data_IF_720365409520
#
_entry.id   IF_720365409520
#
_cell.length_a   1.000
_cell.length_b   1.000
_cell.length_c   1.000
_cell.angle_alpha   90.00
_cell.angle_beta   90.00
_cell.angle_gamma   90.00
#
_symmetry.space_group_name_H-M   'P 1'
#
loop_
_entity.id
_entity.type
_entity.pdbx_description
1 polymer ?
#
# COMPACT_ATOMS: atom_id res chain seq x y z
N UNK A 1 5.54 -16.87 7.77
CA UNK A 1 4.86 -15.72 7.38
C UNK A 1 4.24 -14.86 9.18
N UNK A 2 5.23 -14.09 9.06
CA UNK A 2 4.61 -13.22 10.22
C UNK A 2 3.83 -12.32 10.26
N UNK A 3 2.78 -12.00 11.22
CA UNK A 3 2.40 -10.71 11.20
C UNK A 3 3.15 -9.94 11.84
N UNK A 4 3.38 -8.92 11.58
CA UNK A 4 3.89 -7.28 12.34
C UNK A 4 3.44 -6.68 13.04
N UNK A 5 3.08 -6.63 13.97
CA UNK A 5 1.99 -5.83 15.14
C UNK A 5 2.79 -4.21 15.02
N UNK A 6 4.29 -3.87 15.38
CA UNK A 6 4.76 -2.97 15.66
C UNK A 6 5.53 -2.78 14.27
N UNK A 7 6.14 -1.62 13.58
CA UNK A 7 7.52 -1.35 12.79
C UNK A 7 8.94 -1.85 13.25
N UNK A 8 8.63 -1.79 14.22
CA UNK A 8 10.34 -2.11 15.16
C UNK A 8 10.68 -3.63 15.08
N UNK A 9 9.40 -4.36 15.12
CA UNK A 9 9.65 -5.82 14.89
C UNK A 9 9.73 -6.31 13.19
N UNK A 10 9.63 -5.50 12.41
CA UNK A 10 10.25 -5.58 11.38
C UNK A 10 11.26 -5.53 11.01
N UNK A 11 11.77 -3.66 11.52
CA UNK A 11 13.54 -3.50 11.64
C UNK A 11 14.03 -4.60 12.00
N UNK A 12 13.76 -4.86 13.68
CA UNK A 12 14.09 -6.18 14.05
C UNK A 12 14.22 -7.79 12.87
N UNK A 13 13.37 -7.85 12.40
CA UNK A 13 13.30 -9.21 11.78
C UNK A 13 14.41 -9.10 10.81
N UNK A 14 14.67 -7.72 9.72
CA UNK A 14 15.64 -7.54 8.66
C UNK A 14 17.16 -7.79 9.93
N UNK A 15 17.30 -7.18 11.12
CA UNK A 15 18.41 -7.38 11.70
C UNK A 15 18.82 -8.37 11.83
N UNK A 16 18.29 -9.40 12.48
CA UNK A 16 18.13 -10.48 12.74
C UNK A 16 18.28 -11.76 11.60
N UNK A 17 17.85 -11.52 10.64
CA UNK A 17 18.47 -11.90 9.64
C UNK A 17 19.38 -11.53 8.95
N UNK A 18 20.28 -10.69 9.09
CA UNK A 18 21.85 -10.12 8.55
C UNK A 18 21.18 -9.39 7.56
N UNK A 19 19.74 -9.19 7.28
CA UNK A 19 19.47 -8.05 6.21
C UNK A 19 20.37 -6.77 6.41
N UNK A 20 20.68 -6.02 5.53
CA UNK A 20 21.49 -4.84 5.14
C UNK A 20 20.06 -3.79 4.37
N UNK A 21 20.22 -2.96 4.94
CA UNK A 21 19.04 -2.10 4.68
C UNK A 21 19.56 -0.60 4.26
N UNK A 22 19.61 0.24 3.37
CA UNK A 22 19.14 1.53 3.14
C UNK A 22 18.02 2.01 3.42
N UNK A 23 18.54 3.11 4.59
CA UNK A 23 17.24 4.31 5.09
C UNK A 23 17.39 5.25 3.90
N UNK A 24 15.47 5.39 3.22
CA UNK A 24 15.48 6.35 2.45
C UNK A 24 15.13 7.66 2.71
N UNK A 25 14.87 7.94 4.39
CA UNK A 25 14.35 8.98 4.49
C UNK A 25 13.63 8.40 6.13
N UNK A 26 12.98 9.52 6.42
CA UNK A 26 12.18 9.01 7.68
C UNK A 26 10.82 9.47 7.36
N UNK A 27 9.92 9.05 8.13
CA UNK A 27 8.47 9.32 8.59
C UNK A 27 8.16 10.53 9.09
N UNK A 28 7.02 11.62 9.27
CA UNK A 28 6.95 12.58 9.77
C UNK A 28 7.10 12.22 11.56
N UNK A 29 7.22 11.16 11.90
CA UNK A 29 7.64 10.55 13.81
C UNK A 29 8.86 9.74 13.97
N UNK A 30 10.15 10.15 12.75
CA UNK A 30 11.27 10.50 12.68
C UNK A 30 11.54 8.66 12.27
N UNK A 31 10.32 7.93 12.42
CA UNK A 31 10.54 6.03 11.87
C UNK A 31 11.27 6.26 10.77
N UNK A 32 12.63 5.30 10.29
CA UNK A 32 12.68 5.45 8.95
C UNK A 32 12.15 4.32 8.06
N UNK A 33 12.29 5.41 6.67
CA UNK A 33 11.65 4.34 5.83
C UNK A 33 12.68 3.82 4.67
N UNK A 34 13.05 2.01 5.01
CA UNK A 34 14.43 1.50 4.61
C UNK A 34 13.45 0.91 3.34
N UNK A 35 14.42 0.75 2.50
CA UNK A 35 14.88 -0.77 1.27
C UNK A 35 15.88 -1.52 1.34
N UNK A 36 15.22 -2.88 1.15
CA UNK A 36 16.17 -3.93 1.00
C UNK A 36 16.49 -4.32 -0.29
N UNK A 37 18.08 -4.51 -0.56
CA UNK A 37 18.40 -4.79 -1.96
C UNK A 37 18.65 -6.50 -1.98
N UNK A 38 18.17 -6.79 -3.04
CA UNK A 38 18.50 -8.77 -2.70
C UNK A 38 18.72 -8.87 -4.35
N UNK A 39 18.50 -10.45 -4.59
CA UNK A 39 18.60 -11.07 -5.63
C UNK A 39 19.67 -10.82 -5.82
N UNK A 40 20.27 -10.86 -7.64
CA UNK A 40 21.42 -10.78 -7.85
C UNK A 40 21.75 -9.41 -8.42
N UNK A 41 22.86 -9.43 -9.01
CA UNK A 41 23.45 -8.03 -9.64
C UNK A 41 23.05 -8.08 -11.33
N UNK A 42 22.44 -8.79 -11.68
CA UNK A 42 21.72 -8.50 -13.42
C UNK A 42 20.65 -6.98 -13.39
N UNK A 43 21.30 -6.59 -14.19
CA UNK A 43 20.20 -5.19 -14.75
C UNK A 43 19.28 -5.50 -15.97
N UNK A 44 18.06 -4.94 -15.92
CA UNK A 44 17.36 -4.38 -15.29
C UNK A 44 16.77 -4.74 -14.23
N UNK A 45 16.73 -3.60 -12.77
CA UNK A 45 16.27 -3.86 -11.58
C UNK A 45 14.54 -4.25 -11.75
N UNK A 46 14.34 -4.91 -10.67
CA UNK A 46 13.16 -4.88 -10.63
C UNK A 46 12.68 -4.53 -9.16
N UNK A 47 11.18 -3.61 -8.79
CA UNK A 47 11.06 -2.82 -7.36
C UNK A 47 9.67 -3.40 -6.92
N UNK A 48 10.06 -3.85 -6.15
CA UNK A 48 8.69 -4.55 -5.02
C UNK A 48 8.26 -3.38 -3.69
N UNK A 49 7.29 -3.41 -3.75
CA UNK A 49 6.64 -2.14 -2.86
C UNK A 49 5.81 -2.82 -1.77
N UNK A 50 5.37 -2.43 -0.69
CA UNK A 50 4.20 -3.33 0.04
C UNK A 50 3.64 -2.37 1.32
N UNK A 51 2.23 -2.37 1.81
CA UNK A 51 2.37 -1.26 2.95
C UNK A 51 2.23 -0.08 2.86
N UNK A 52 1.76 0.48 1.74
CA UNK A 52 1.07 1.95 2.08
C UNK A 52 0.00 2.13 2.24
N UNK A 53 -0.95 0.61 2.71
CA UNK A 53 -2.19 1.22 3.54
C UNK A 53 -1.40 -0.01 4.54
N UNK A 54 -1.53 0.64 5.40
CA UNK A 54 -1.20 -0.31 7.09
C UNK A 54 -1.94 -1.13 7.34
N UNK A 55 -3.16 -1.34 6.89
CA UNK A 55 -4.56 -2.11 6.81
C UNK A 55 -4.07 -3.96 5.64
N UNK A 56 -3.24 -3.66 5.21
CA UNK A 56 -2.78 -4.63 4.01
C UNK A 56 -1.65 -5.46 4.09
N UNK A 57 -1.81 -5.95 5.42
CA UNK A 57 -0.63 -6.42 6.15
C UNK A 57 -0.40 -7.51 5.90
N UNK A 58 -0.73 -8.66 5.00
CA UNK A 58 -0.76 -9.69 4.18
C UNK A 58 0.59 -9.47 2.76
N UNK A 59 0.42 -8.46 1.91
CA UNK A 59 1.50 -7.39 1.06
C UNK A 59 2.48 -7.24 2.20
N UNK A 60 2.48 -6.91 3.71
CA UNK A 60 4.12 -6.55 4.17
C UNK A 60 4.86 -7.66 4.13
N UNK A 61 4.07 -8.97 4.77
CA UNK A 61 4.46 -10.22 5.27
C UNK A 61 5.53 -10.83 4.17
N UNK A 62 4.14 -10.80 2.68
CA UNK A 62 4.91 -11.37 1.78
C UNK A 62 5.62 -10.53 1.13
N UNK A 63 6.24 -9.22 1.15
CA UNK A 63 7.31 -8.73 1.12
C UNK A 63 8.78 -9.11 1.81
N UNK A 64 8.02 -8.90 3.02
CA UNK A 64 9.36 -9.75 3.84
C UNK A 64 10.23 -10.91 3.47
N UNK A 65 8.98 -12.19 3.33
CA UNK A 65 9.27 -13.51 2.82
C UNK A 65 10.28 -13.33 1.60
N UNK A 66 9.63 -12.38 0.40
CA UNK A 66 10.59 -12.35 -0.87
C UNK A 66 11.62 -11.77 -0.76
N UNK A 67 12.23 -10.73 0.60
CA UNK A 67 13.67 -10.61 0.86
C UNK A 67 14.06 -11.58 1.44
N UNK A 68 13.39 -12.57 1.83
CA UNK A 68 14.21 -13.50 2.59
C UNK A 68 14.09 -14.92 1.53
N UNK A 69 13.70 -15.01 0.64
CA UNK A 69 13.36 -16.30 -0.03
C UNK A 69 13.27 -16.45 -1.55
N UNK A 70 13.70 -14.90 -2.28
CA UNK A 70 13.49 -15.28 -3.33
C UNK A 70 14.81 -15.27 -4.37
N UNK A 71 14.75 -15.94 -5.35
CA UNK A 71 15.93 -16.28 -5.87
C UNK A 71 15.98 -15.84 -7.51
N UNK A 72 16.90 -14.98 -8.24
CA UNK A 72 16.73 -14.32 -9.06
C UNK A 72 18.03 -13.65 -9.38
N UNK A 73 18.51 -14.12 -10.50
CA UNK A 73 20.02 -12.96 -10.96
C UNK A 73 19.77 -11.56 -10.74
N UNK A 74 18.45 -11.05 -10.90
CA UNK A 74 18.46 -9.94 -11.34
C UNK A 74 18.42 -8.87 -9.84
N UNK A 75 18.90 -7.76 -10.02
CA UNK A 75 19.00 -6.72 -8.85
C UNK A 75 17.19 -6.19 -8.64
N UNK A 76 16.99 -6.63 -7.08
CA UNK A 76 15.48 -6.50 -6.37
C UNK A 76 15.76 -5.65 -5.49
N UNK A 77 14.66 -4.15 -5.70
CA UNK A 77 14.33 -3.29 -4.52
C UNK A 77 13.17 -3.53 -3.67
N UNK A 78 13.46 -3.70 -2.08
CA UNK A 78 11.82 -4.06 -1.72
C UNK A 78 11.89 -3.19 -0.52
N UNK A 79 10.62 -2.17 -0.52
CA UNK A 79 10.38 -1.37 0.49
C UNK A 79 9.26 -2.09 1.13
N UNK A 80 9.08 -2.55 2.21
CA UNK A 80 8.55 -3.82 2.48
C UNK A 80 7.44 -2.98 3.49
N UNK A 81 7.37 -1.96 3.67
CA UNK A 81 6.35 -1.00 4.61
C UNK A 81 6.28 0.14 4.01
N UNK A 82 5.60 1.23 3.28
CA UNK A 82 5.64 2.31 2.77
C UNK A 82 4.72 3.45 4.11
N UNK A 83 4.07 2.99 4.89
CA UNK A 83 3.60 3.37 6.62
C UNK A 83 3.91 2.99 7.77
N UNK A 84 5.17 3.40 7.84
CA UNK A 84 5.60 2.88 9.38
C UNK A 84 4.26 3.39 10.80
N UNK A 85 3.80 4.54 10.45
CA UNK A 85 2.97 5.04 11.41
C UNK A 85 1.79 4.36 11.24
N UNK A 86 1.36 3.90 10.41
CA UNK A 86 0.09 3.41 10.51
C UNK A 86 0.09 1.91 10.99
N UNK A 87 1.05 1.19 10.84
CA UNK A 87 1.62 -0.08 10.54
C UNK A 87 1.18 -0.33 12.69
N UNK A 88 2.53 0.72 13.41
CA UNK A 88 2.22 1.02 14.19
C UNK A 88 0.78 0.90 15.08
N UNK A 89 -0.64 1.49 14.25
CA UNK A 89 -1.63 1.33 15.15
C UNK A 89 -2.22 2.60 15.41
N UNK A 90 -3.53 2.61 15.64
CA UNK A 90 -4.05 3.88 15.76
C UNK A 90 -4.09 4.69 17.17
N UNK A 91 -3.75 3.77 18.40
CA UNK A 91 -3.52 4.59 19.56
C UNK A 91 -1.99 4.92 19.27
N UNK A 92 -0.88 4.41 18.66
CA UNK A 92 0.34 5.15 18.60
C UNK A 92 -0.08 6.44 17.41
N UNK A 93 -0.26 6.41 16.35
CA UNK A 93 -0.95 7.53 16.25
C UNK A 93 -1.47 9.05 16.82
N UNK A 94 -2.13 8.28 17.68
CA UNK A 94 -2.92 9.55 18.33
C UNK A 94 -1.52 9.62 19.37
N UNK A 95 -0.61 9.27 20.41
CA UNK A 95 0.28 9.27 20.91
C UNK A 95 0.96 10.59 20.16
N UNK A 96 1.19 10.79 18.89
CA UNK A 96 2.04 12.06 18.37
C UNK A 96 0.99 13.14 18.13
N UNK A 97 -0.12 13.28 18.99
CA UNK A 97 -0.80 14.67 19.02
C UNK A 97 -0.70 14.74 20.99
N UNK A 98 -0.94 13.07 21.86
CA UNK A 98 -1.25 13.86 23.05
C UNK A 98 0.28 13.20 23.72
N UNK A 99 0.97 13.28 23.42
CA UNK A 99 2.80 12.82 23.99
C UNK A 99 2.87 11.40 24.59
N UNK A 100 1.67 10.53 24.86
CA UNK A 100 1.80 9.21 25.14
C UNK A 100 1.03 8.42 24.85
N UNK A 101 0.97 7.31 24.39
CA UNK A 101 0.28 6.13 23.51
C UNK A 101 -1.12 5.79 24.91
N UNK A 102 -1.79 6.41 24.28
CA UNK A 102 -3.37 6.16 25.31
C UNK A 102 -3.43 4.20 24.75
N UNK A 103 -4.60 3.65 25.96
CA UNK A 103 -5.16 2.84 26.02
C UNK A 103 -6.26 2.65 25.64
N UNK A 104 -6.33 1.95 24.46
CA UNK A 104 -7.94 1.73 23.94
C UNK A 104 -8.42 0.22 23.96
N UNK A 105 -9.62 0.03 24.43
CA UNK A 105 -10.03 -0.85 24.48
C UNK A 105 -10.79 -1.61 23.34
N UNK A 106 -11.74 -0.09 22.86
CA UNK A 106 -12.19 -0.75 21.42
C UNK A 106 -12.79 0.72 20.71
N UNK A 107 -13.57 0.79 19.34
CA UNK A 107 -13.60 2.10 19.21
C UNK A 107 -14.45 2.72 19.21
N UNK A 108 -15.33 3.14 20.27
CA UNK A 108 -15.76 3.34 21.01
C UNK A 108 -14.98 3.94 21.74
N UNK A 109 -14.11 3.91 23.25
CA UNK A 109 -13.41 4.13 23.51
C UNK A 109 -12.41 5.49 22.95
N UNK A 110 -11.93 5.01 21.64
CA UNK A 110 -11.08 6.02 20.77
C UNK A 110 -12.31 6.91 20.23
N UNK A 111 -13.27 7.09 20.17
CA UNK A 111 -14.24 8.27 20.01
C UNK A 111 -14.27 8.79 20.94
N UNK A 112 -14.44 8.50 22.46
CA UNK A 112 -14.95 8.89 23.21
C UNK A 112 -13.51 9.90 23.89
N UNK A 113 -12.51 10.05 23.55
CA UNK A 113 -11.08 9.94 23.66
C UNK A 113 -10.72 11.12 22.49
N UNK A 114 -11.33 11.00 21.45
CA UNK A 114 -11.20 12.24 20.32
C UNK A 114 -12.26 13.23 20.69
N UNK A 115 -13.10 13.57 21.51
CA UNK A 115 -14.45 13.93 21.16
C UNK A 115 -13.85 15.06 22.85
N UNK A 116 -12.78 14.19 24.17
CA UNK A 116 -12.66 14.74 24.93
C UNK A 116 -11.54 15.50 24.74
N UNK A 117 -10.44 14.89 24.05
CA UNK A 117 -9.16 15.92 23.63
C UNK A 117 -8.87 16.34 22.16
N UNK A 118 -9.67 16.61 21.72
CA UNK A 118 -9.95 16.82 20.36
C UNK A 118 -11.07 18.30 20.11
N UNK A 119 -10.60 19.05 19.22
CA UNK A 119 -11.56 19.88 18.74
C UNK A 119 -12.55 19.41 17.11
N UNK A 120 -13.76 18.95 17.92
CA UNK A 120 -14.85 18.15 16.92
C UNK A 120 -14.89 19.41 15.77
N UNK A 121 -14.33 18.75 14.48
CA UNK A 121 -14.68 19.27 13.00
C UNK A 121 -15.96 19.08 12.71
N UNK A 122 -16.28 17.95 12.39
CA UNK A 122 -17.37 17.36 12.09
C UNK A 122 -17.93 16.36 12.67
N UNK A 123 -19.31 15.90 13.14
CA UNK A 123 -20.05 14.72 13.73
C UNK A 123 -21.53 14.35 12.82
N UNK A 124 -21.24 13.05 12.52
CA UNK A 124 -22.39 12.52 11.98
C UNK A 124 -22.67 11.21 12.79
N UNK A 125 -23.85 10.17 12.49
CA UNK A 125 -24.09 9.38 13.19
C UNK A 125 -22.94 8.41 13.52
N UNK A 126 -22.59 7.80 12.12
CA UNK A 126 -21.09 7.08 11.94
C UNK A 126 -19.90 7.57 11.61
N UNK A 127 -19.55 9.26 12.09
CA UNK A 127 -18.35 9.74 11.54
C UNK A 127 -18.15 10.71 12.84
N UNK A 128 -17.12 10.78 13.21
CA UNK A 128 -16.42 11.50 14.01
C UNK A 128 -15.32 12.14 13.31
N UNK A 129 -14.41 13.20 13.39
CA UNK A 129 -13.83 13.70 12.74
C UNK A 129 -13.25 15.23 13.99
N UNK A 130 -12.06 14.57 14.06
CA UNK A 130 -11.23 15.76 15.40
C UNK A 130 -10.12 15.96 14.91
N UNK A 131 -9.75 17.25 15.53
CA UNK A 131 -8.42 17.77 15.07
C UNK A 131 -7.78 17.42 16.47
N UNK A 132 -6.70 16.92 16.63
CA UNK A 132 -5.78 17.15 17.86
C UNK A 132 -4.09 17.70 17.46
N UNK A 133 -3.47 18.93 17.98
CA UNK A 133 -2.57 19.44 17.48
C UNK A 133 -2.71 19.34 15.85
N UNK A 134 -1.63 19.04 15.40
CA UNK A 134 -1.16 18.96 13.81
C UNK A 134 -1.81 17.87 13.39
N UNK A 135 -2.84 16.35 13.54
CA UNK A 135 -3.03 15.81 12.83
C UNK A 135 -4.43 15.85 13.26
N UNK A 136 -5.63 15.61 12.13
CA UNK A 136 -6.67 15.28 12.02
C UNK A 136 -6.84 13.17 11.78
N UNK A 137 -7.87 12.98 13.19
CA UNK A 137 -8.37 11.67 13.51
C UNK A 137 -9.80 11.47 12.96
N UNK A 138 -9.95 10.34 12.17
CA UNK A 138 -11.61 10.02 11.22
C UNK A 138 -11.57 8.82 12.55
N UNK A 139 -13.07 8.77 12.88
CA UNK A 139 -13.48 7.17 13.37
C UNK A 139 -14.02 6.17 12.36
N UNK A 140 -13.66 6.20 10.74
CA UNK A 140 -13.43 5.52 10.34
C UNK A 140 -13.49 6.18 8.77
N UNK A 141 -12.44 5.61 8.03
CA UNK A 141 -12.27 5.82 6.33
C UNK A 141 -13.71 6.18 5.65
N UNK A 142 -13.06 7.22 5.10
CA UNK A 142 -14.56 8.12 4.08
C UNK A 142 -13.38 8.29 2.77
N UNK A 143 -13.72 7.69 1.82
CA UNK A 143 -13.80 7.92 0.13
C UNK A 143 -13.84 8.84 -0.24
N UNK A 144 -13.44 9.81 -1.12
CA UNK A 144 -14.84 10.71 -1.94
C UNK A 144 -14.81 11.85 -1.30
N UNK A 145 -14.10 11.75 0.04
CA UNK A 145 -14.30 13.42 1.15
C UNK A 145 -13.30 14.29 0.48
N UNK A 146 -13.60 15.56 0.24
CA UNK A 146 -12.87 17.18 0.31
C UNK A 146 -12.89 17.80 1.00
N UNK A 147 -12.60 18.82 1.32
CA UNK A 147 -12.69 19.89 2.04
C UNK A 147 -13.98 21.11 1.54
N UNK A 148 -14.07 20.99 -0.10
CA UNK A 148 -15.16 21.45 -0.36
C UNK A 148 -16.54 20.75 -0.21
N UNK A 149 -16.49 19.53 -0.14
CA UNK A 149 -17.87 18.88 -0.02
C UNK A 149 -18.16 19.05 1.68
N UNK A 150 -16.63 19.19 2.65
CA UNK A 150 -17.39 19.37 3.84
C UNK A 150 -16.29 20.28 4.57
N UNK A 151 -16.62 21.76 4.31
CA UNK A 151 -15.95 22.99 4.42
C UNK A 151 -15.85 22.89 5.92
N UNK A 152 -16.27 22.36 7.07
CA UNK A 152 -15.90 22.25 8.25
C UNK A 152 -14.01 21.66 8.34
N UNK A 153 -13.58 20.70 7.34
CA UNK A 153 -12.57 19.96 7.30
C UNK A 153 -11.33 21.32 6.86
N UNK A 154 -11.77 22.21 6.51
CA UNK A 154 -10.76 23.37 6.06
C UNK A 154 -9.56 23.63 7.30
N UNK A 155 -9.67 23.12 8.56
CA UNK A 155 -8.48 23.56 9.16
C UNK A 155 -7.50 22.62 8.89
N UNK A 156 -7.36 20.96 8.54
CA UNK A 156 -7.05 20.29 8.03
C UNK A 156 -5.83 20.41 6.99
N UNK A 157 -6.41 21.06 5.51
CA UNK A 157 -5.99 21.29 4.94
C UNK A 157 -4.38 21.53 4.62
N UNK A 158 -2.97 20.44 4.07
CA UNK A 158 -2.39 20.20 4.14
C UNK A 158 -1.31 19.28 5.44
N UNK A 159 -2.84 18.63 6.02
CA UNK A 159 -2.28 18.06 7.03
C UNK A 159 -2.70 16.50 6.96
N UNK A 160 -1.67 15.33 8.29
CA UNK A 160 -1.79 14.04 7.91
C UNK A 160 -3.41 14.07 8.66
N UNK A 161 -4.18 12.69 8.69
CA UNK A 161 -5.23 12.18 9.10
C UNK A 161 -5.13 10.90 9.56
N UNK A 162 -5.41 10.38 10.49
CA UNK A 162 -5.29 8.98 10.68
C UNK A 162 -7.15 8.42 10.85
N UNK A 163 -6.83 7.74 10.21
CA UNK A 163 -8.58 6.98 10.42
C UNK A 163 -8.58 5.40 11.32
N UNK A 164 -9.59 5.42 11.83
CA UNK A 164 -9.48 4.15 12.54
C UNK A 164 -9.79 3.25 11.12
N UNK A 165 -9.18 2.00 10.99
CA UNK A 165 -9.63 1.16 9.96
C UNK A 165 -9.59 -0.38 10.38
N UNK A 166 -10.13 -1.12 9.81
CA UNK A 166 -10.14 -2.65 9.82
C UNK A 166 -11.21 -2.98 10.21
N UNK A 167 -11.30 -4.90 10.69
CA UNK A 167 -12.34 -5.32 11.28
C UNK A 167 -11.79 -6.88 12.28
N UNK A 168 -12.47 -6.72 13.05
CA UNK A 168 -12.26 -7.97 13.56
C UNK A 168 -12.03 -9.59 12.96
N UNK A 169 -12.69 -9.60 11.94
CA UNK A 169 -13.19 -11.09 11.04
C UNK A 169 -11.30 -10.90 9.97
N UNK A 170 -10.95 -9.47 9.50
CA UNK A 170 -9.45 -10.10 9.40
C UNK A 170 -8.07 -9.83 10.27
N UNK A 171 -7.51 -11.00 9.85
CA UNK A 171 -6.33 -11.31 10.61
C UNK A 171 -5.28 -10.77 10.09
N UNK A 172 -4.84 -10.19 11.04
CA UNK A 172 -3.61 -8.67 11.09
C UNK A 172 -4.30 -7.44 10.43
N UNK A 173 -5.28 -7.25 10.67
CA UNK A 173 -5.97 -5.63 10.45
C UNK A 173 -7.27 -5.90 11.66
N UNK A 174 -7.61 -6.23 12.70
CA UNK A 174 -8.45 -5.77 13.41
C UNK A 174 -8.74 -4.28 13.56
N UNK A 175 -9.67 -3.71 14.10
CA UNK A 175 -9.93 -2.65 14.45
C UNK A 175 -8.95 -1.84 15.09
N UNK A 176 -8.39 -0.71 15.09
CA UNK A 176 -7.35 -0.12 15.93
C UNK A 176 -5.89 -0.53 15.47
N UNK A 177 -6.30 -1.77 14.82
CA UNK A 177 -4.81 -2.74 15.11
C UNK A 177 -3.65 -1.72 13.92
N UNK A 178 -4.69 -0.83 13.01
CA UNK A 178 -3.74 0.08 12.21
C UNK A 178 -4.13 0.92 12.39
N UNK A 179 -3.78 1.83 11.52
CA UNK A 179 -4.12 3.42 11.32
C UNK A 179 -3.96 3.53 9.84
N UNK A 180 -5.34 3.94 9.10
CA UNK A 180 -5.02 4.12 8.11
C UNK A 180 -4.82 5.73 7.66
N UNK A 181 -3.31 5.89 6.82
CA UNK A 181 -2.99 6.93 7.09
C UNK A 181 -3.29 7.89 5.06
N UNK A 182 -4.39 9.25 5.69
CA UNK A 182 -4.71 9.89 4.67
C UNK A 182 -3.55 11.28 4.94
N UNK A 183 -3.89 11.79 4.04
CA UNK A 183 -3.00 13.69 3.65
C UNK A 183 -4.37 14.10 3.19
N UNK A 184 -5.01 15.52 3.54
CA UNK A 184 -5.14 16.58 3.19
C UNK A 184 -4.57 17.35 2.31
N UNK A 185 -4.57 17.55 1.23
CA UNK A 185 -3.56 18.13 0.51
C UNK A 185 -4.15 19.50 0.04
N UNK A 186 -3.55 20.59 -0.36
CA UNK A 186 -3.19 21.74 -0.21
C UNK A 186 -4.09 22.09 -0.77
N UNK A 187 -4.75 21.19 -2.14
CA UNK A 187 -5.99 21.92 -2.81
C UNK A 187 -7.46 21.09 -2.03
N UNK A 188 -7.34 20.62 -1.27
CA UNK A 188 -8.01 20.09 -0.25
C UNK A 188 -8.98 18.40 -0.47
N UNK A 189 -8.56 17.87 -1.39
CA UNK A 189 -8.43 16.67 -1.76
C UNK A 189 -8.08 15.11 -0.41
N UNK A 190 -8.88 14.55 0.07
CA UNK A 190 -8.27 13.81 0.74
C UNK A 190 -8.18 12.36 0.20
N UNK A 191 -6.66 12.42 0.09
CA UNK A 191 -6.25 11.26 -0.40
C UNK A 191 -5.06 10.49 0.89
N UNK A 192 -5.11 8.89 0.05
CA UNK A 192 -3.77 8.09 0.73
C UNK A 192 -3.01 8.12 0.35
N UNK A 193 -1.71 7.55 1.20
CA UNK A 193 -0.50 7.70 0.42
C UNK A 193 0.22 7.36 -0.67
N UNK A 194 -0.43 6.28 -1.33
CA UNK A 194 -0.35 5.79 -2.71
C UNK A 194 -1.24 6.38 -3.53
N UNK A 195 -1.29 7.85 -3.38
CA UNK A 195 -1.82 8.86 -5.12
C UNK A 195 -0.96 10.05 -4.96
N UNK A 196 0.22 10.05 -4.16
CA UNK A 196 1.01 11.13 -4.63
C UNK A 196 2.27 11.00 -5.65
N UNK A 197 2.20 9.73 -6.31
CA UNK A 197 3.54 9.68 -6.78
C UNK A 197 3.73 10.75 -8.01
N UNK A 198 2.76 11.22 -8.90
CA UNK A 198 2.73 12.73 -9.78
C UNK A 198 2.89 14.12 -8.76
N UNK A 199 2.97 14.23 -7.57
CA UNK A 199 2.75 15.02 -7.10
C UNK A 199 3.98 16.10 -7.42
N UNK A 200 4.34 17.57 -6.89
CA UNK A 200 5.77 17.90 -6.86
C UNK A 200 6.18 17.78 -4.88
N UNK A 201 5.36 18.17 -4.16
CA UNK A 201 5.29 18.62 -2.86
C UNK A 201 5.00 17.49 -2.09
N UNK A 202 4.76 16.12 -2.84
CA UNK A 202 4.43 14.88 -1.93
C UNK A 202 5.23 14.03 -1.09
N UNK A 203 4.44 13.51 0.23
CA UNK A 203 4.68 13.10 1.04
C UNK A 203 5.98 12.22 1.25
N UNK A 204 6.68 12.22 2.17
CA UNK A 204 8.31 11.62 2.11
C UNK A 204 8.43 10.38 1.19
N UNK A 205 7.06 9.69 1.94
CA UNK A 205 7.05 8.38 1.51
C UNK A 205 6.82 8.29 0.36
N UNK A 206 6.02 8.63 -0.78
CA UNK A 206 5.83 9.19 -2.35
C UNK A 206 7.02 9.46 -2.77
N UNK A 207 7.59 10.84 -2.20
CA UNK A 207 8.90 10.86 -2.55
C UNK A 207 9.87 10.09 -2.54
N UNK A 208 10.43 9.66 -1.84
CA UNK A 208 11.19 8.35 -1.25
C UNK A 208 11.44 7.28 -1.97
N UNK A 209 10.22 6.99 -2.53
CA UNK A 209 10.14 5.39 -2.86
C UNK A 209 10.33 6.15 -4.88
N UNK A 210 10.05 7.53 -5.32
CA UNK A 210 10.43 8.02 -6.43
C UNK A 210 11.87 8.20 -6.76
N UNK A 211 12.60 8.70 -5.64
CA UNK A 211 13.88 8.98 -5.88
C UNK A 211 14.82 7.79 -5.32
N UNK A 212 14.19 6.91 -5.00
CA UNK A 212 14.78 5.11 -5.19
C UNK A 212 14.76 4.23 -6.56
N UNK A 213 13.09 4.40 -7.23
CA UNK A 213 12.97 4.33 -8.54
C UNK A 213 13.71 4.82 -9.44
N UNK A 214 14.26 6.48 -9.46
CA UNK A 214 14.70 7.25 -10.01
C UNK A 214 16.36 6.76 -10.01
N UNK A 215 17.17 6.00 -9.19
CA UNK A 215 18.15 5.52 -9.13
C UNK A 215 18.11 4.64 -9.76
N UNK A 216 17.60 3.03 -9.18
CA UNK A 216 17.60 2.13 -9.99
C UNK A 216 16.92 1.36 -11.16
N UNK A 217 16.29 2.64 -11.34
CA UNK A 217 15.44 2.55 -12.91
C UNK A 217 14.68 0.80 -13.41
N UNK A 218 13.74 0.88 -12.35
CA UNK A 218 13.49 -0.58 -12.81
C UNK A 218 13.06 -0.63 -14.17
N UNK A 219 12.90 -2.21 -14.27
CA UNK A 219 11.95 -2.75 -15.44
C UNK A 219 11.21 -3.53 -15.30
N UNK A 220 10.55 -3.40 -14.29
CA UNK A 220 9.52 -4.37 -13.64
C UNK A 220 8.75 -3.66 -12.28
N UNK A 221 7.89 -3.49 -11.81
CA UNK A 221 7.06 -2.79 -10.26
C UNK A 221 5.98 -3.62 -9.99
N UNK A 222 6.26 -3.95 -8.87
CA UNK A 222 5.24 -5.04 -8.03
C UNK A 222 4.66 -4.10 -6.96
N UNK A 223 3.59 -3.45 -6.70
CA UNK A 223 3.20 -3.13 -5.22
C UNK A 223 2.09 -3.88 -5.01
N UNK A 224 2.26 -4.83 -3.95
CA UNK A 224 1.46 -5.86 -3.62
C UNK A 224 0.29 -5.03 -2.11
N UNK A 225 -1.06 -5.03 -2.22
CA UNK A 225 -2.20 -5.00 -1.32
C UNK A 225 -3.23 -5.72 -1.79
N UNK A 226 -3.48 -5.38 -0.57
CA UNK A 226 -4.99 -6.27 -0.37
C UNK A 226 -6.29 -5.28 -0.75
N UNK A 227 -7.32 -6.09 -0.73
CA UNK A 227 -8.79 -5.00 -0.65
C UNK A 227 -9.91 -6.29 -0.06
N UNK A 228 -11.04 -5.21 0.28
CA UNK A 228 -11.88 -5.92 1.55
C UNK A 228 -12.84 -6.32 0.88
N UNK A 229 -12.28 -6.86 -0.07
CA UNK A 229 -13.50 -8.25 -0.41
C UNK A 229 -12.68 -9.43 -0.52
N UNK A 230 -13.43 -10.66 -1.02
CA UNK A 230 -13.37 -11.99 -0.89
C UNK A 230 -12.47 -11.85 -2.55
N UNK A 231 -11.61 -12.90 -2.53
CA UNK A 231 -10.78 -13.49 -3.63
C UNK A 231 -9.30 -12.57 -4.29
N UNK A 232 -8.44 -13.09 -5.16
CA UNK A 232 -7.24 -12.49 -5.58
C UNK A 232 -8.21 -11.73 -7.03
N UNK A 233 -7.19 -10.23 -7.42
CA UNK A 233 -7.24 -10.06 -8.42
C UNK A 233 -5.64 -9.66 -8.87
N UNK A 234 -5.45 -8.87 -9.71
CA UNK A 234 -4.37 -7.71 -9.92
C UNK A 234 -4.62 -6.52 -11.01
N UNK A 235 -3.88 -5.35 -10.92
CA UNK A 235 -4.31 -4.66 -11.96
C UNK A 235 -2.88 -4.47 -13.08
N UNK A 236 -2.99 -4.42 -14.07
CA UNK A 236 -1.89 -3.92 -15.20
C UNK A 236 -2.21 -2.96 -15.55
N UNK A 237 -1.30 -2.37 -16.24
CA UNK A 237 -1.28 -0.90 -16.73
C UNK A 237 -1.36 -1.07 -18.53
N UNK A 238 -2.26 -0.08 -19.46
CA UNK A 238 -1.85 0.30 -20.56
C UNK A 238 -0.20 1.04 -20.65
N UNK A 239 0.10 0.61 -21.44
CA UNK A 239 1.87 1.13 -21.79
C UNK A 239 1.71 1.74 -23.16
N UNK A 240 2.62 2.55 -22.76
CA UNK A 240 3.61 3.86 -23.84
C UNK A 240 3.66 3.28 -25.19
N UNK A 241 4.44 1.54 -25.01
CA UNK A 241 5.33 0.88 -26.09
C UNK A 241 4.17 -0.35 -26.75
N UNK A 242 4.60 -0.88 -27.54
CA UNK A 242 4.08 -2.20 -27.68
C UNK A 242 4.70 -3.49 -27.86
N UNK A 243 6.15 -3.06 -27.34
CA UNK A 243 6.82 -3.96 -26.41
C UNK A 243 6.85 -4.55 -24.71
N UNK A 244 6.32 -3.24 -24.63
CA UNK A 244 6.08 -3.30 -23.27
C UNK A 244 4.20 -4.03 -22.60
N UNK A 245 3.55 -3.24 -23.95
CA UNK A 245 2.07 -3.44 -23.73
C UNK A 245 2.53 -5.57 -23.80
N UNK A 246 2.64 -5.98 -25.05
CA UNK A 246 3.09 -7.25 -24.86
C UNK A 246 3.41 -8.19 -23.62
N UNK A 247 5.20 -7.60 -23.31
CA UNK A 247 5.13 -8.09 -22.27
C UNK A 247 4.75 -8.06 -21.10
N UNK A 248 4.09 -7.00 -20.64
CA UNK A 248 2.45 -6.89 -19.49
C UNK A 248 1.61 -7.95 -19.38
N UNK A 249 1.14 -7.62 -20.62
CA UNK A 249 -0.28 -8.89 -21.09
C UNK A 249 0.63 -10.59 -20.97
N UNK A 250 1.99 -10.93 -21.46
CA UNK A 250 2.61 -12.20 -20.87
C UNK A 250 2.91 -12.64 -19.39
N UNK A 251 3.13 -11.25 -18.71
CA UNK A 251 3.26 -11.50 -17.41
C UNK A 251 1.66 -11.61 -16.64
N UNK A 252 1.03 -11.02 -17.02
CA UNK A 252 -0.38 -10.83 -16.38
C UNK A 252 -1.51 -12.27 -16.63
N UNK A 253 -1.31 -13.10 -17.86
CA UNK A 253 -1.78 -14.37 -18.59
C UNK A 253 -1.06 -15.18 -17.66
N UNK A 254 0.41 -15.10 -16.87
CA UNK A 254 1.22 -16.22 -16.32
C UNK A 254 0.90 -15.65 -15.34
N UNK A 255 0.62 -14.72 -14.42
CA UNK A 255 0.28 -14.84 -12.69
C UNK A 255 -1.26 -15.03 -12.52
N UNK A 256 -2.34 -14.85 -14.01
CA UNK A 256 -3.05 -15.51 -13.07
C UNK A 256 -3.62 -16.92 -13.62
N UNK A 257 -2.84 -17.52 -14.53
CA UNK A 257 -2.81 -18.73 -14.65
C UNK A 257 -2.42 -19.67 -13.47
N UNK A 258 -1.48 -18.96 -12.84
CA UNK A 258 -0.73 -19.61 -11.57
C UNK A 258 -1.07 -19.45 -10.88
N UNK A 259 -1.74 -18.16 -10.32
CA UNK A 259 -2.56 -18.36 -8.73
C UNK A 259 -4.05 -18.88 -9.21
N UNK A 260 -5.08 -19.26 -10.35
CA UNK A 260 -5.71 -19.92 -10.93
C UNK A 260 -5.21 -21.51 -10.72
N UNK A 261 -4.01 -21.94 -10.99
CA UNK A 261 -3.87 -23.10 -10.83
C UNK A 261 -2.96 -24.11 -9.75
N UNK A 262 -2.97 -22.67 -8.55
CA UNK A 262 -3.01 -22.81 -7.13
C UNK A 262 -4.05 -22.97 -6.43
N UNK A 263 -5.29 -22.73 -6.97
CA UNK A 263 -6.74 -23.32 -6.21
C UNK A 263 -6.82 -21.90 -5.50
N UNK A 264 -6.13 -21.03 -5.77
CA UNK A 264 -6.86 -19.22 -5.00
C UNK A 264 -8.09 -19.03 -5.60
N UNK A 265 -8.91 -18.62 -4.56
CA UNK A 265 -10.27 -18.09 -4.94
C UNK A 265 -10.04 -16.53 -5.97
N UNK A 266 -10.72 -16.55 -7.03
CA UNK A 266 -10.77 -15.13 -7.51
C UNK A 266 -11.94 -14.50 -7.58
N UNK A 267 -11.80 -13.28 -7.89
CA UNK A 267 -13.02 -12.78 -8.05
C UNK A 267 -14.38 -13.05 -8.53
N UNK A 268 -15.48 -12.94 -8.66
CA UNK A 268 -16.70 -13.10 -9.56
C UNK A 268 -16.48 -12.42 -10.67
N UNK A 269 -16.91 -13.26 -12.04
CA UNK A 269 -16.96 -12.22 -13.50
C UNK A 269 -17.16 -11.31 -13.45
N UNK A 270 -18.71 -10.82 -12.86
CA UNK A 270 -19.35 -9.49 -12.71
C UNK A 270 -18.53 -8.14 -11.94
N UNK A 271 -17.37 -9.05 -11.28
CA UNK A 271 -16.71 -7.75 -10.19
C UNK A 271 -16.05 -6.71 -11.60
N UNK A 272 -15.84 -5.67 -11.40
CA UNK A 272 -15.09 -4.51 -11.38
C UNK A 272 -14.66 -3.94 -10.57
N UNK A 273 -13.52 -3.27 -10.71
CA UNK A 273 -12.62 -2.79 -9.32
C UNK A 273 -13.19 -1.45 -8.95
N UNK A 274 -13.13 -0.94 -10.47
CA UNK A 274 -13.94 1.00 -10.13
C UNK A 274 -14.54 0.84 -11.75
N UNK A 275 -14.96 2.05 -11.85
CA UNK A 275 -15.65 2.45 -13.28
C UNK A 275 -14.33 2.93 -14.51
N UNK A 276 -13.04 2.86 -14.30
CA UNK A 276 -12.00 3.10 -14.77
C UNK A 276 -10.96 2.36 -15.01
N UNK A 277 -11.30 0.94 -15.01
CA UNK A 277 -11.03 -0.77 -15.33
C UNK A 277 -11.40 -0.73 -16.74
N UNK A 278 -10.99 -1.46 -17.12
CA UNK A 278 -11.29 -2.81 -18.05
C UNK A 278 -10.80 -3.65 -17.67
N UNK A 279 -11.33 -4.51 -18.24
CA UNK A 279 -11.50 -6.16 -18.06
C UNK A 279 -10.81 -6.97 -19.21
N UNK A 280 -9.58 -7.70 -19.56
CA UNK A 280 -9.46 -8.53 -20.42
C UNK A 280 -10.19 -10.25 -20.08
N UNK A 281 -10.06 -10.91 -18.66
CA UNK A 281 -10.40 -11.99 -18.45
C UNK A 281 -10.83 -12.09 -16.90
N UNK A 282 -11.15 -12.95 -16.20
CA UNK A 282 -11.41 -13.02 -14.81
C UNK A 282 -9.91 -12.63 -13.98
N UNK A 283 -10.25 -11.57 -12.71
CA UNK A 283 -9.65 -11.29 -12.11
C UNK A 283 -8.42 -10.44 -12.62
N UNK A 284 -8.52 -10.14 -14.21
CA UNK A 284 -7.30 -9.22 -14.58
C UNK A 284 -7.75 -8.30 -15.03
N UNK A 285 -7.04 -6.98 -14.17
CA UNK A 285 -8.15 -5.65 -14.78
C UNK A 285 -7.09 -4.60 -15.05
N UNK A 286 -7.08 -3.79 -16.17
CA UNK A 286 -6.06 -2.77 -16.80
C UNK A 286 -6.68 -1.54 -16.38
N UNK A 287 -5.13 -1.16 -16.30
CA UNK A 287 -5.53 0.70 -16.53
C UNK A 287 -5.13 1.45 -17.41
N UNK A 288 -5.70 2.93 -18.04
CA UNK A 288 -4.87 3.51 -18.79
C UNK A 288 -4.16 4.61 -17.61
N UNK A 289 -2.62 4.38 -17.41
CA UNK A 289 -2.10 5.22 -16.46
C UNK A 289 -1.79 6.72 -16.67
N UNK A 290 -2.07 7.39 -18.08
CA UNK A 290 -2.40 8.30 -18.20
C UNK A 290 -3.72 8.82 -18.25
N UNK A 291 -4.47 8.42 -17.43
CA UNK A 291 -6.29 8.40 -17.07
C UNK A 291 -5.94 9.10 -15.40
N UNK A 292 -5.44 10.01 -14.92
CA UNK A 292 -5.79 10.71 -13.20
C UNK A 292 -6.64 10.43 -13.05
N UNK A 293 -6.69 9.41 -12.10
CA UNK A 293 -7.78 8.68 -11.03
C UNK A 293 -7.92 9.96 -10.20
N UNK A 294 -7.54 9.29 -8.59
CA UNK A 294 -7.67 10.03 -7.40
C UNK A 294 -5.98 10.31 -7.05
N UNK A 295 -5.38 10.70 -8.03
CA UNK A 295 -4.03 10.96 -8.14
C UNK A 295 -3.53 9.86 -8.71
N UNK A 296 -1.85 9.37 -8.46
CA UNK A 296 -1.38 8.24 -9.28
C UNK A 296 -0.85 7.32 -8.27
N UNK A 297 -0.66 6.17 -8.44
CA UNK A 297 -0.47 5.49 -7.25
C UNK A 297 0.99 5.22 -7.80
N UNK A 298 1.31 3.99 -7.69
CA UNK A 298 2.84 3.60 -7.31
C UNK A 298 3.04 2.85 -8.73
N UNK A 299 1.84 1.93 -9.13
CA UNK A 299 1.86 1.19 -10.40
C UNK A 299 1.61 1.88 -11.93
N UNK A 300 0.71 3.07 -11.27
CA UNK A 300 0.87 4.05 -12.90
C UNK A 300 1.76 4.57 -13.30
N UNK A 301 2.41 5.34 -11.79
CA UNK A 301 4.01 6.31 -12.46
C UNK A 301 5.08 5.05 -12.37
N UNK A 302 4.99 4.12 -12.59
CA UNK A 302 5.56 3.28 -12.80
C UNK A 302 5.25 3.19 -14.35
N UNK A 303 4.48 2.46 -14.87
CA UNK A 303 4.02 2.15 -15.95
C UNK A 303 4.60 3.43 -16.62
N UNK A 304 4.09 4.59 -16.28
CA UNK A 304 4.12 5.73 -17.57
C UNK A 304 5.88 6.37 -17.85
N UNK A 305 6.46 5.62 -17.02
CA UNK A 305 8.07 6.56 -16.59
C UNK A 305 8.96 5.25 -16.73
N UNK A 306 8.88 3.81 -16.58
CA UNK A 306 9.99 2.94 -16.50
C UNK A 306 9.80 1.52 -17.33
N UNK A 307 7.87 0.85 -16.63
CA UNK A 307 7.52 0.32 -17.58
C UNK A 307 6.77 -0.83 -17.22
N UNK A 308 6.44 -2.12 -17.22
CA UNK A 308 5.91 -3.39 -16.86
C UNK A 308 5.04 -2.92 -15.62
N UNK A 309 3.88 -2.60 -14.66
CA UNK A 309 3.65 -2.21 -13.60
C UNK A 309 2.40 -2.81 -12.75
N UNK A 310 2.55 -3.72 -11.85
CA UNK A 310 1.38 -4.04 -11.62
C UNK A 310 1.05 -3.79 -9.99
N UNK A 311 -0.08 -3.85 -9.66
CA UNK A 311 -0.66 -3.78 -8.00
C UNK A 311 -1.30 -5.37 -8.00
N UNK A 312 -0.79 -5.79 -7.24
CA UNK A 312 -1.52 -7.55 -6.54
C UNK A 312 -2.84 -6.91 -5.60
N UNK A 313 -3.57 -7.50 -5.84
CA UNK A 313 -4.92 -7.58 -4.61
C UNK A 313 -5.40 -8.54 -3.95
N UNK A 314 -5.16 -9.05 -3.20
CA UNK A 314 -5.52 -10.22 -2.48
C UNK A 314 -6.38 -9.98 -1.36
N UNK A 315 -7.97 -10.44 -1.01
CA UNK A 315 -8.91 -10.64 -1.03
C UNK A 315 -8.46 -10.60 0.91
N UNK A 316 -8.62 -9.27 1.74
CA UNK A 316 -8.90 -9.78 2.74
C UNK A 316 -9.75 -10.49 4.17
N UNK A 317 -10.76 -10.77 3.35
CA UNK A 317 -11.49 -11.87 4.15
C UNK A 317 -10.95 -13.22 3.86
N UNK A 318 -9.93 -13.73 2.94
CA UNK A 318 -9.36 -15.06 2.92
C UNK A 318 -8.32 -15.04 4.17
N UNK A 319 -8.13 -16.04 4.63
CA UNK A 319 -6.79 -16.84 5.65
C UNK A 319 -5.73 -16.00 5.27
N UNK A 320 -5.22 -15.11 6.25
CA UNK A 320 -3.80 -14.48 6.34
C UNK A 320 -3.16 -15.44 5.70
N UNK A 321 -2.24 -16.34 5.97
CA UNK A 321 -1.46 -17.26 5.03
C UNK A 321 -1.78 -17.64 3.22
N UNK A 322 -3.47 -17.78 3.23
CA UNK A 322 -3.69 -17.18 1.71
C UNK A 322 -3.12 -16.67 0.99
N UNK A 323 -3.52 -15.24 1.56
CA UNK A 323 -3.05 -13.88 1.10
C UNK A 323 -1.24 -13.69 1.14
N UNK A 324 -1.02 -14.03 2.03
CA UNK A 324 0.83 -14.06 1.83
C UNK A 324 1.19 -14.96 0.55
N UNK A 325 0.73 -16.23 0.48
CA UNK A 325 0.91 -17.20 -0.78
C UNK A 325 0.66 -16.91 -1.95
N UNK A 326 -0.59 -15.90 -2.09
CA UNK A 326 -1.01 -15.42 -3.29
C UNK A 326 -0.22 -13.98 -3.80
N UNK A 327 0.40 -13.27 -2.94
CA UNK A 327 1.32 -12.34 -3.10
C UNK A 327 2.62 -12.94 -3.80
N UNK A 328 3.13 -13.58 -2.90
CA UNK A 328 4.27 -14.40 -3.13
C UNK A 328 3.98 -15.15 -4.66
N UNK A 329 3.40 -15.81 -4.71
CA UNK A 329 2.75 -16.69 -6.27
C UNK A 329 2.70 -15.44 -7.36
N UNK A 330 1.97 -14.53 -7.18
CA UNK A 330 1.99 -13.17 -8.35
C UNK A 330 3.05 -12.87 -8.86
N UNK A 331 4.30 -12.41 -7.77
CA UNK A 331 5.24 -11.45 -7.36
C UNK A 331 5.90 -12.64 -8.08
N UNK A 332 6.45 -13.76 -7.58
CA UNK A 332 7.52 -14.93 -8.12
C UNK A 332 7.11 -15.42 -9.89
N UNK A 333 5.84 -15.12 -10.16
CA UNK A 333 5.19 -15.81 -11.52
C UNK A 333 5.80 -14.11 -12.40
N UNK A 334 5.39 -13.28 -12.41
CA UNK A 334 5.93 -12.03 -12.83
C UNK A 334 7.06 -11.62 -13.21
N UNK A 335 8.06 -12.13 -12.68
CA UNK A 335 9.51 -12.26 -12.18
C UNK A 335 9.78 -13.32 -13.36
N UNK A 336 9.58 -14.50 -12.99
CA UNK A 336 9.32 -15.57 -14.06
C UNK A 336 9.44 -15.41 -15.25
N UNK A 337 8.67 -14.75 -15.56
CA UNK A 337 8.03 -14.14 -17.24
C UNK A 337 9.13 -12.94 -17.42
N UNK A 338 8.85 -11.93 -16.42
CA UNK A 338 10.57 -10.67 -16.86
C UNK A 338 11.70 -11.57 -17.04
N UNK A 339 11.82 -12.00 -16.53
CA UNK A 339 13.46 -12.75 -16.10
C UNK A 339 14.00 -13.27 -18.17
N UNK A 340 12.86 -14.07 -18.99
CA UNK A 340 12.22 -14.56 -20.01
C UNK A 340 12.46 -13.84 -21.22
N UNK A 341 12.13 -11.92 -20.65
CA UNK A 341 12.62 -10.84 -21.54
C UNK A 341 14.25 -10.55 -21.57
N UNK A 342 15.12 -10.81 -20.87
CA UNK A 342 16.15 -10.33 -20.45
C UNK A 342 17.38 -11.21 -20.25
N UNK A 343 16.94 -12.69 -20.62
CA UNK A 343 17.98 -13.21 -20.51
C UNK A 343 19.74 -13.27 -21.24
#
# INVERSE_FOLDING_TARGET
MQIFHRYAELLERLDDKGHSYEILGCAPDGQPLVCVRTGGDKTPAIFISAGSHSTEQAGVSAAMELIDTLDTEHQVYIIPCRDPIGLNGFAYALSLSLGEEPQLVDKEAAVELLRARGEVLHEEEDLLVALIGEHGYFSRVRHGWSVERAPALEPLRGRRVYCMAGSEKIEGSAMLQRAYSLIVDPDGQILHINRFHDTAWAPVEARVTRDLMAQVDPALTLDLHEHGRDGFWFSARHQGTDDHQQWEQRMADAIIGAVEAAGTQLMPDDYLPGSFFTKTRNSVYWLDPRKRGEGFNLSDFAALKYGPAFTVETGMPTGFANRVSASLLAARTAIGVFEQRYL
#
